data_IF_986682145453
#
_entry.id   IF_986682145453
#
_cell.length_a   1.000
_cell.length_b   1.000
_cell.length_c   1.000
_cell.angle_alpha   90.00
_cell.angle_beta   90.00
_cell.angle_gamma   90.00
#
_symmetry.space_group_name_H-M   'P 1'
#
loop_
_entity.id
_entity.type
_entity.pdbx_description
1 polymer ?
#
# COMPACT_ATOMS: atom_id res chain seq x y z
N UNK A 1 19.49 22.63 23.19
CA UNK A 1 19.01 21.49 23.84
C UNK A 1 17.71 21.56 23.44
N UNK A 2 17.06 20.52 22.06
CA UNK A 2 15.60 20.08 21.71
C UNK A 2 14.92 19.48 21.82
N UNK A 3 14.04 19.86 22.59
CA UNK A 3 13.28 18.59 23.24
C UNK A 3 12.55 18.35 21.83
N UNK A 4 12.96 16.95 21.28
CA UNK A 4 12.20 16.22 20.61
C UNK A 4 10.97 15.60 21.00
N UNK A 5 9.80 16.22 21.34
CA UNK A 5 8.58 15.80 21.51
C UNK A 5 8.59 14.74 20.87
N UNK A 6 8.35 13.42 21.86
CA UNK A 6 7.93 12.07 21.26
C UNK A 6 6.79 12.13 20.36
N UNK A 7 7.17 11.57 19.27
CA UNK A 7 5.99 11.51 18.57
C UNK A 7 4.58 10.74 19.18
N UNK A 8 2.80 11.30 18.89
CA UNK A 8 1.85 10.69 19.40
C UNK A 8 1.95 9.60 19.24
N UNK A 9 0.77 8.29 19.96
CA UNK A 9 0.91 7.19 19.64
C UNK A 9 0.12 7.37 18.05
N UNK A 10 -0.64 8.41 18.18
CA UNK A 10 -2.11 8.07 17.24
C UNK A 10 -0.83 8.78 15.80
N UNK A 11 -0.57 9.15 16.08
CA UNK A 11 0.61 9.77 14.93
C UNK A 11 1.42 8.65 14.33
N UNK A 12 1.80 7.68 15.14
CA UNK A 12 3.05 6.38 14.88
C UNK A 12 2.00 5.56 14.31
N UNK A 13 0.63 5.58 14.93
CA UNK A 13 -0.09 4.42 14.02
C UNK A 13 -0.12 4.81 12.56
N UNK A 14 -0.75 6.24 12.13
CA UNK A 14 -1.34 6.83 11.06
C UNK A 14 0.19 6.59 10.04
N UNK A 15 1.13 6.99 10.26
CA UNK A 15 2.54 6.34 9.78
C UNK A 15 3.10 4.74 9.45
N UNK A 16 2.57 4.31 10.49
CA UNK A 16 2.29 3.07 9.87
C UNK A 16 1.85 2.47 9.00
N UNK A 17 0.42 2.95 9.30
CA UNK A 17 -0.72 2.86 7.92
C UNK A 17 -0.22 3.06 6.35
N UNK A 18 0.48 4.42 6.85
CA UNK A 18 1.23 5.00 5.26
C UNK A 18 2.09 3.85 4.44
N UNK A 19 2.74 3.61 5.49
CA UNK A 19 4.15 3.24 5.51
C UNK A 19 3.61 1.67 4.62
N UNK A 20 2.86 0.95 5.17
CA UNK A 20 2.27 -0.57 4.83
C UNK A 20 1.09 0.14 3.10
N UNK A 21 0.76 0.90 3.36
CA UNK A 21 0.03 2.02 1.78
C UNK A 21 1.20 1.39 1.07
N UNK A 22 2.31 2.11 1.07
CA UNK A 22 3.63 2.42 0.45
C UNK A 22 4.29 1.19 0.14
N UNK A 23 4.13 0.17 0.73
CA UNK A 23 4.78 -1.07 0.56
C UNK A 23 3.78 -1.87 -0.23
N UNK A 24 2.53 -1.80 -0.50
CA UNK A 24 1.19 -2.35 -1.08
C UNK A 24 0.95 -1.90 -1.95
N UNK A 25 1.66 -1.04 -2.75
CA UNK A 25 1.11 -0.03 -3.94
C UNK A 25 1.77 -0.59 -5.08
N UNK A 26 3.06 -0.98 -4.76
CA UNK A 26 3.33 -1.88 -6.14
C UNK A 26 3.00 -3.04 -6.57
N UNK A 27 1.98 -3.93 -5.68
CA UNK A 27 1.48 -5.17 -5.68
C UNK A 27 -0.32 -4.66 -5.86
N UNK A 28 -0.76 -3.89 -5.55
CA UNK A 28 -1.91 -3.60 -6.17
C UNK A 28 -1.74 -2.73 -7.67
N UNK A 29 -0.91 -2.05 -8.00
CA UNK A 29 -0.69 -1.60 -9.11
C UNK A 29 -0.57 -2.84 -10.34
N UNK A 30 0.51 -4.05 -9.81
CA UNK A 30 0.98 -5.09 -10.69
C UNK A 30 -0.79 -6.03 -10.71
N UNK A 31 -1.76 -5.94 -9.39
CA UNK A 31 -2.80 -6.48 -10.22
C UNK A 31 -4.12 -6.04 -11.09
N UNK A 32 -3.69 -4.85 -11.20
CA UNK A 32 -4.54 -4.48 -11.81
C UNK A 32 -4.66 -5.41 -13.10
N UNK A 33 -3.14 -5.51 -13.92
CA UNK A 33 -3.02 -6.35 -14.89
C UNK A 33 -3.35 -8.16 -14.29
N UNK A 34 -3.42 -8.33 -13.29
CA UNK A 34 -4.02 -9.63 -13.27
C UNK A 34 -5.58 -10.24 -13.12
N UNK A 35 -6.24 -11.20 -13.73
CA UNK A 35 -7.35 -11.60 -13.25
C UNK A 35 -7.84 -11.51 -11.83
N UNK A 36 -8.78 -11.27 -11.48
CA UNK A 36 -9.41 -10.93 -9.83
C UNK A 36 -9.22 -12.47 -9.61
N UNK A 37 -8.23 -13.24 -8.91
CA UNK A 37 -7.67 -14.42 -7.91
C UNK A 37 -8.99 -14.87 -7.30
N UNK A 38 -10.21 -15.60 -7.30
CA UNK A 38 -11.04 -15.99 -6.70
C UNK A 38 -10.48 -17.02 -5.52
N UNK A 39 -9.19 -17.61 -5.20
CA UNK A 39 -8.72 -18.12 -3.95
C UNK A 39 -7.33 -17.70 -4.11
N UNK A 40 -7.23 -17.43 -2.93
CA UNK A 40 -6.09 -16.79 -2.09
C UNK A 40 -5.05 -18.65 -1.40
N UNK A 41 -3.90 -18.14 -1.44
CA UNK A 41 -2.87 -17.92 -1.94
C UNK A 41 -2.92 -18.07 -3.95
N UNK A 42 -2.73 -16.84 -4.53
CA UNK A 42 -2.90 -16.79 -6.13
C UNK A 42 -2.19 -17.91 -6.74
N UNK A 43 -3.08 -19.14 -6.98
CA UNK A 43 -2.73 -20.51 -7.55
C UNK A 43 -0.94 -19.78 -8.54
N UNK A 44 -1.12 -18.58 -9.17
CA UNK A 44 -0.13 -18.03 -9.97
C UNK A 44 1.14 -17.84 -9.50
N UNK A 45 1.06 -17.36 -8.56
CA UNK A 45 2.24 -17.41 -7.14
C UNK A 45 3.01 -18.76 -7.31
N UNK A 46 2.42 -19.82 -6.93
CA UNK A 46 2.74 -21.25 -6.63
C UNK A 46 3.44 -21.26 -8.51
N UNK A 47 2.77 -21.37 -9.56
CA UNK A 47 3.34 -21.18 -11.26
C UNK A 47 4.50 -20.48 -11.20
N UNK A 48 4.24 -19.54 -10.86
CA UNK A 48 5.50 -18.22 -11.27
C UNK A 48 6.96 -19.07 -10.47
N UNK A 49 6.63 -19.69 -9.45
CA UNK A 49 8.10 -20.35 -8.70
C UNK A 49 8.52 -21.53 -9.87
N UNK A 50 7.40 -22.73 -9.76
CA UNK A 50 7.76 -23.74 -10.75
C UNK A 50 7.70 -23.56 -11.96
N UNK A 51 7.50 -22.41 -12.56
CA UNK A 51 7.68 -22.08 -13.44
C UNK A 51 9.09 -21.33 -14.07
N UNK A 52 9.43 -20.75 -12.75
CA UNK A 52 10.86 -20.79 -12.76
C UNK A 52 12.04 -21.88 -12.51
N UNK A 53 11.37 -23.06 -11.67
CA UNK A 53 12.20 -24.34 -11.98
C UNK A 53 12.04 -25.26 -13.29
N UNK A 54 10.76 -24.79 -13.94
CA UNK A 54 10.67 -25.43 -15.07
C UNK A 54 11.34 -24.63 -16.54
N UNK A 55 11.52 -23.35 -16.27
CA UNK A 55 12.23 -22.76 -17.32
C UNK A 55 13.86 -23.35 -17.36
N UNK A 56 14.51 -23.56 -16.04
CA UNK A 56 15.34 -24.45 -16.06
C UNK A 56 15.76 -25.31 -16.64
N UNK A 57 15.09 -25.86 -16.86
CA UNK A 57 14.64 -27.45 -17.88
C UNK A 57 14.15 -27.52 -18.78
N UNK A 58 13.75 -26.49 -19.26
CA UNK A 58 12.70 -26.28 -20.33
C UNK A 58 13.78 -25.58 -22.16
N UNK A 59 15.26 -24.80 -21.25
CA UNK A 59 15.83 -24.53 -22.83
C UNK A 59 16.49 -25.60 -23.92
N UNK A 60 15.75 -26.91 -23.81
CA UNK A 60 16.47 -28.00 -24.56
C UNK A 60 15.28 -28.25 -25.56
N UNK A 61 13.78 -27.52 -25.54
CA UNK A 61 12.32 -28.33 -26.37
C UNK A 61 11.72 -27.24 -26.97
N UNK A 62 12.24 -26.32 -26.83
CA UNK A 62 11.17 -25.05 -27.58
C UNK A 62 11.67 -24.80 -29.41
N UNK A 63 10.44 -25.14 -30.07
CA UNK A 63 10.40 -25.37 -31.55
C UNK A 63 8.93 -25.60 -32.18
N UNK A 64 7.78 -26.33 -31.71
CA UNK A 64 6.85 -26.59 -32.46
C UNK A 64 5.39 -26.04 -32.48
N UNK A 65 5.17 -25.17 -31.15
CA UNK A 65 3.44 -24.87 -31.42
C UNK A 65 2.92 -23.57 -31.04
N UNK A 66 2.73 -22.73 -32.07
CA UNK A 66 2.25 -21.61 -32.37
C UNK A 66 1.19 -21.59 -33.74
N UNK A 67 -0.08 -21.73 -33.44
CA UNK A 67 -0.73 -22.07 -34.78
C UNK A 67 -2.28 -22.59 -34.24
N UNK A 68 -2.98 -21.29 -34.53
CA UNK A 68 -4.72 -20.92 -34.69
C UNK A 68 -5.42 -21.66 -34.28
N UNK A 69 -6.63 -20.84 -34.11
CA UNK A 69 -7.72 -20.86 -34.73
C UNK A 69 -9.47 -19.91 -33.83
N UNK A 70 -9.43 -18.74 -34.64
CA UNK A 70 -10.52 -17.88 -34.08
C UNK A 70 -11.47 -19.08 -35.05
N UNK A 71 -12.51 -19.30 -34.15
CA UNK A 71 -13.31 -20.03 -34.68
C UNK A 71 -14.50 -18.65 -33.90
N UNK A 72 -15.67 -18.37 -34.57
CA UNK A 72 -16.86 -17.61 -34.03
C UNK A 72 -17.59 -18.51 -33.01
N UNK A 73 -17.83 -18.18 -31.72
CA UNK A 73 -18.71 -18.94 -30.33
C UNK A 73 -19.78 -17.86 -30.80
N UNK A 74 -21.03 -19.09 -29.84
CA UNK A 74 -22.08 -18.29 -29.98
C UNK A 74 -22.13 -16.88 -28.79
N UNK A 75 -23.26 -16.36 -28.87
CA UNK A 75 -22.94 -15.17 -27.50
C UNK A 75 -23.76 -15.98 -26.45
N UNK A 76 -23.19 -16.52 -25.41
CA UNK A 76 -23.43 -16.51 -24.63
C UNK A 76 -22.40 -15.32 -23.72
N UNK A 77 -23.38 -14.81 -22.70
CA UNK A 77 -23.11 -14.21 -21.41
C UNK A 77 -22.39 -14.60 -20.81
N UNK A 78 -21.22 -15.77 -21.09
CA UNK A 78 -20.11 -15.98 -20.21
C UNK A 78 -19.35 -14.40 -19.70
N UNK A 79 -19.42 -14.54 -18.18
CA UNK A 79 -18.78 -14.09 -16.90
C UNK A 79 -17.84 -14.02 -17.23
N UNK A 80 -17.09 -13.85 -18.26
CA UNK A 80 -15.49 -13.91 -18.51
C UNK A 80 -14.92 -12.98 -17.36
N UNK A 81 -14.11 -12.55 -16.90
CA UNK A 81 -13.51 -12.07 -15.84
C UNK A 81 -12.93 -10.74 -16.56
N UNK A 82 -13.40 -9.89 -16.30
CA UNK A 82 -12.64 -8.44 -17.23
C UNK A 82 -11.16 -8.75 -17.46
N UNK A 83 -10.18 -9.01 -18.48
CA UNK A 83 -8.63 -8.69 -18.69
C UNK A 83 -8.21 -7.93 -17.66
N UNK A 84 -8.64 -7.24 -17.11
CA UNK A 84 -8.35 -6.21 -15.96
C UNK A 84 -8.85 -6.34 -14.88
N UNK A 85 -8.11 -5.92 -13.56
CA UNK A 85 -9.21 -6.11 -12.21
C UNK A 85 -9.39 -5.08 -11.93
N UNK A 86 -10.96 -4.51 -12.40
CA UNK A 86 -11.24 -3.38 -12.41
C UNK A 86 -11.19 -2.79 -10.48
N UNK A 87 -11.32 -3.81 -9.62
CA UNK A 87 -11.61 -3.77 -8.36
C UNK A 87 -9.89 -2.90 -7.95
N UNK A 88 -9.31 -3.55 -8.43
CA UNK A 88 -8.01 -3.17 -8.18
C UNK A 88 -7.46 -1.54 -8.31
N UNK A 89 -8.00 -1.60 -9.92
CA UNK A 89 -8.13 -0.49 -10.69
C UNK A 89 -8.67 1.34 -9.73
N UNK A 90 -10.26 0.58 -9.33
CA UNK A 90 -10.87 1.43 -8.64
C UNK A 90 -10.24 1.58 -7.14
N UNK A 91 -10.02 0.69 -6.63
CA UNK A 91 -9.25 1.15 -5.14
C UNK A 91 -7.57 1.69 -5.33
N UNK A 92 -7.05 1.63 -6.19
CA UNK A 92 -5.56 2.78 -6.79
C UNK A 92 -6.19 3.98 -7.09
N UNK A 93 -6.94 3.90 -7.69
CA UNK A 93 -7.50 5.40 -8.26
C UNK A 93 -8.73 6.14 -6.80
N UNK A 94 -9.40 5.39 -5.91
CA UNK A 94 -9.77 6.13 -4.96
C UNK A 94 -8.69 6.26 -3.86
N UNK A 95 -7.18 5.36 -3.37
CA UNK A 95 -6.47 5.64 -2.44
C UNK A 95 -5.71 6.89 -2.92
N UNK A 96 -5.13 7.05 -3.83
CA UNK A 96 -4.38 8.49 -4.98
C UNK A 96 -5.03 9.40 -4.61
N UNK A 97 -6.24 9.61 -4.93
CA UNK A 97 -7.13 10.50 -4.50
C UNK A 97 -7.21 11.34 -3.20
N UNK A 98 -7.32 9.90 -2.22
CA UNK A 98 -7.77 10.65 -1.01
C UNK A 98 -6.30 10.83 -0.32
N UNK A 99 -5.20 10.01 -0.74
CA UNK A 99 -4.03 10.66 -0.29
C UNK A 99 -3.13 12.08 -0.70
N UNK A 100 -3.79 12.52 -2.15
CA UNK A 100 -3.32 13.60 -2.40
C UNK A 100 -4.14 14.72 -1.76
N UNK A 101 -5.91 14.31 -1.71
CA UNK A 101 -6.24 15.43 -0.95
C UNK A 101 -5.99 15.41 0.46
N UNK A 102 -5.54 14.07 0.97
CA UNK A 102 -5.05 14.62 2.32
C UNK A 102 -3.80 15.29 2.43
N UNK A 103 -2.64 14.88 1.37
CA UNK A 103 -1.57 16.17 1.66
C UNK A 103 -1.79 17.46 1.12
N UNK A 104 -2.14 17.91 0.61
CA UNK A 104 -3.32 19.38 0.05
C UNK A 104 -3.79 19.95 1.44
N UNK A 105 -4.67 19.29 2.03
CA UNK A 105 -5.27 19.50 3.53
C UNK A 105 -4.34 20.12 4.63
N UNK A 106 -3.63 18.88 4.87
CA UNK A 106 -1.89 18.41 5.70
C UNK A 106 -1.77 20.01 5.32
N UNK A 107 -1.14 20.29 4.01
CA UNK A 107 0.17 21.30 4.00
C UNK A 107 -0.84 22.81 4.14
N UNK A 108 -2.13 23.00 3.40
CA UNK A 108 -2.93 24.12 4.00
C UNK A 108 -2.71 24.57 5.42
N UNK A 109 -2.92 23.03 6.20
CA UNK A 109 -2.80 23.85 7.68
C UNK A 109 -1.34 24.13 8.89
N UNK A 110 -0.67 23.60 7.94
CA UNK A 110 1.01 22.93 8.76
C UNK A 110 1.71 23.67 7.95
N UNK A 111 1.87 23.77 6.84
CA UNK A 111 3.04 24.76 5.78
C UNK A 111 2.90 25.94 5.78
N UNK A 112 3.80 26.92 6.44
CA UNK A 112 3.31 28.61 6.35
C UNK A 112 3.71 29.01 4.95
N UNK A 113 2.62 30.27 4.83
CA UNK A 113 2.81 30.71 3.52
C UNK A 113 4.14 31.11 2.88
N UNK A 114 4.21 31.07 1.89
CA UNK A 114 5.34 31.62 1.04
C UNK A 114 5.75 33.08 1.45
N UNK A 115 7.26 32.95 2.25
CA UNK A 115 7.35 34.71 2.48
C UNK A 115 7.94 35.66 0.99
N UNK A 116 7.75 36.81 1.54
CA UNK A 116 7.82 37.69 0.79
C UNK A 116 8.96 38.62 0.90
N UNK A 117 9.73 38.69 0.15
CA UNK A 117 11.11 39.88 0.14
C UNK A 117 10.80 40.80 -0.68
N UNK A 118 11.40 42.27 -0.69
CA UNK A 118 11.71 43.62 -1.38
C UNK A 118 12.76 43.13 -2.02
N UNK A 119 12.83 43.41 -3.57
CA UNK A 119 13.36 43.42 -4.60
C UNK A 119 14.92 44.66 -4.35
N UNK A 120 16.05 43.89 -4.13
CA UNK A 120 17.25 44.49 -3.56
C UNK A 120 17.33 45.28 -5.04
N UNK A 121 16.81 45.27 -6.30
CA UNK A 121 17.06 46.13 -7.02
C UNK A 121 16.87 47.73 -7.58
N UNK A 122 17.72 48.50 -7.56
CA UNK A 122 17.90 49.65 -7.64
C UNK A 122 16.95 50.39 -9.27
N UNK A 123 15.69 50.52 -8.98
CA UNK A 123 14.78 51.00 -10.19
C UNK A 123 13.84 50.31 -10.01
N UNK A 124 13.50 48.81 -8.99
CA UNK A 124 12.49 47.97 -9.36
C UNK A 124 11.32 48.47 -8.11
N UNK A 125 9.99 48.19 -8.34
CA UNK A 125 8.63 48.76 -7.81
C UNK A 125 9.12 48.09 -6.12
N UNK A 126 8.61 48.67 -5.21
CA UNK A 126 9.10 48.23 -4.06
C UNK A 126 7.95 47.25 -3.49
N UNK A 127 7.38 46.78 -4.93
CA UNK A 127 6.37 45.65 -4.26
C UNK A 127 7.26 44.15 -4.53
N UNK A 128 6.45 43.32 -3.00
CA UNK A 128 6.36 42.38 -2.46
C UNK A 128 6.68 40.86 -2.99
N UNK A 129 8.16 40.70 -3.55
CA UNK A 129 7.91 39.63 -4.47
C UNK A 129 7.89 38.13 -3.79
N UNK A 130 7.54 37.50 -4.10
CA UNK A 130 7.81 35.82 -3.10
C UNK A 130 9.10 35.71 -3.56
N UNK A 131 9.44 35.31 -2.30
CA UNK A 131 11.43 34.69 -2.24
C UNK A 131 11.31 33.39 -3.09
N UNK A 132 12.30 33.58 -3.96
CA UNK A 132 12.07 32.71 -5.10
C UNK A 132 12.82 30.96 -4.23
N UNK A 133 13.90 31.08 -3.12
CA UNK A 133 14.33 30.25 -2.62
C UNK A 133 13.41 29.54 -1.54
N UNK A 134 12.48 29.97 -1.05
CA UNK A 134 11.11 29.68 0.19
C UNK A 134 10.26 29.08 -1.18
N UNK A 135 10.23 29.93 -2.06
CA UNK A 135 8.39 29.45 -3.00
C UNK A 135 9.29 27.53 -3.97
N UNK A 136 11.07 27.55 -4.30
CA UNK A 136 10.62 26.56 -4.73
C UNK A 136 11.59 25.44 -3.53
N UNK A 137 11.45 25.59 -2.24
CA UNK A 137 11.96 24.61 -1.59
C UNK A 137 11.73 22.94 -1.52
N UNK A 138 12.63 21.97 -1.58
CA UNK A 138 12.12 20.98 -2.22
C UNK A 138 11.04 20.06 -0.47
N UNK A 139 11.32 20.83 0.57
CA UNK A 139 10.46 20.16 1.80
C UNK A 139 8.75 20.75 1.57
N UNK A 140 8.67 21.36 0.45
CA UNK A 140 7.73 22.22 0.25
C UNK A 140 6.55 21.53 -0.21
N UNK A 141 5.38 21.35 -0.11
CA UNK A 141 3.93 20.28 -0.73
C UNK A 141 3.47 21.36 -1.78
N UNK A 142 3.68 21.55 -3.00
CA UNK A 142 3.37 22.51 -3.86
C UNK A 142 1.96 21.68 -4.57
N UNK A 143 1.13 22.68 -4.26
CA UNK A 143 -0.71 22.65 -4.95
C UNK A 143 -0.18 22.77 -6.34
N UNK A 144 -1.22 21.81 -6.69
CA UNK A 144 -1.56 21.99 -8.04
C UNK A 144 -1.94 23.30 -8.43
N UNK A 145 -1.65 23.92 -9.40
CA UNK A 145 -2.14 25.21 -10.09
C UNK A 145 -3.11 25.10 -12.10
N UNK A 146 -4.07 25.91 -11.73
CA UNK A 146 -4.92 25.94 -12.98
C UNK A 146 -4.28 27.07 -14.18
N UNK A 147 -4.35 27.23 -15.02
CA UNK A 147 -3.24 29.00 -15.72
C UNK A 147 -5.13 29.34 -16.13
N UNK A 148 -5.26 30.21 -16.24
CA UNK A 148 -6.48 31.42 -16.22
C UNK A 148 -7.25 31.08 -17.64
N UNK A 149 -6.48 30.45 -18.66
CA UNK A 149 -7.44 29.66 -19.95
C UNK A 149 -7.70 29.02 -20.65
N UNK A 150 -8.94 28.28 -19.39
CA UNK A 150 -10.08 27.30 -19.60
C UNK A 150 -10.67 26.35 -19.07
N UNK A 151 -11.80 25.73 -18.70
CA UNK A 151 -12.21 24.87 -18.34
C UNK A 151 -11.37 23.85 -18.36
N UNK A 152 -10.17 22.70 -18.09
CA UNK A 152 -9.55 21.75 -17.83
C UNK A 152 -7.96 21.28 -17.53
N UNK A 153 -7.36 22.90 -18.01
CA UNK A 153 -6.16 22.70 -18.15
C UNK A 153 -5.32 23.30 -16.66
N UNK A 154 -4.57 22.02 -15.80
CA UNK A 154 -3.83 22.10 -14.77
C UNK A 154 -2.68 22.65 -15.45
N UNK A 155 -2.05 23.77 -15.22
CA UNK A 155 -0.63 24.28 -15.41
C UNK A 155 0.47 23.63 -14.86
N UNK A 156 0.20 23.64 -13.39
CA UNK A 156 1.36 21.97 -12.94
C UNK A 156 0.47 21.16 -11.95
N UNK A 157 1.12 20.19 -12.20
CA UNK A 157 0.30 18.54 -10.90
C UNK A 157 0.82 19.38 -9.11
N UNK A 158 1.97 19.95 -9.50
CA UNK A 158 2.80 20.21 -8.43
C UNK A 158 3.15 18.83 -7.97
N UNK A 159 2.81 18.85 -6.38
CA UNK A 159 3.83 17.80 -5.57
C UNK A 159 3.17 16.27 -6.41
N UNK A 160 1.91 16.43 -6.48
CA UNK A 160 1.37 15.80 -7.21
C UNK A 160 1.76 14.73 -8.04
N UNK A 161 2.95 15.45 -8.99
CA UNK A 161 3.78 14.97 -9.95
C UNK A 161 4.69 13.71 -9.37
N UNK A 162 5.09 13.64 -8.41
CA UNK A 162 5.86 12.89 -7.61
C UNK A 162 5.20 11.11 -7.22
N UNK A 163 3.73 11.28 -7.29
CA UNK A 163 3.12 9.97 -7.17
C UNK A 163 3.02 9.94 -6.05
N UNK A 164 2.04 8.72 -5.47
CA UNK A 164 1.41 8.69 -4.09
C UNK A 164 2.52 7.99 -3.68
N UNK A 165 3.85 7.79 -3.31
CA UNK A 165 4.52 7.60 -2.48
C UNK A 165 5.21 8.15 -2.06
N UNK A 166 5.47 9.50 -2.38
CA UNK A 166 5.53 11.06 -1.96
C UNK A 166 4.89 11.39 -1.07
N UNK A 167 3.40 11.62 -1.73
CA UNK A 167 2.72 11.94 -0.62
C UNK A 167 2.69 11.30 0.32
N UNK A 168 2.63 9.70 0.63
CA UNK A 168 2.58 9.26 1.90
C UNK A 168 3.60 9.63 2.87
N UNK A 169 5.14 9.62 2.43
CA UNK A 169 6.57 10.10 3.36
C UNK A 169 6.28 11.89 3.37
N UNK A 170 5.46 12.41 2.33
CA UNK A 170 5.54 13.93 3.05
C UNK A 170 4.54 13.78 4.31
N UNK A 171 3.10 13.61 4.09
CA UNK A 171 2.74 13.54 5.25
C UNK A 171 2.73 12.57 6.46
N UNK A 172 3.60 11.28 6.12
CA UNK A 172 4.45 10.70 7.42
C UNK A 172 5.22 11.93 7.85
N UNK A 173 6.13 12.15 7.26
CA UNK A 173 7.04 13.25 7.97
C UNK A 173 6.43 14.38 9.13
N UNK A 174 5.00 14.73 8.24
CA UNK A 174 4.31 16.08 9.10
C UNK A 174 3.67 15.53 10.20
N UNK A 175 3.48 14.10 10.26
CA UNK A 175 3.00 13.41 11.30
C UNK A 175 4.01 13.03 12.39
N UNK A 176 4.78 12.94 12.18
CA UNK A 176 5.96 13.29 13.29
C UNK A 176 7.07 14.11 13.62
N UNK A 177 6.72 15.02 12.97
CA UNK A 177 6.83 16.12 13.53
C UNK A 177 8.26 16.35 12.56
N UNK A 178 8.77 16.08 11.44
CA UNK A 178 9.93 16.11 10.67
C UNK A 178 9.95 18.08 10.46
N UNK A 179 11.03 18.41 10.45
CA UNK A 179 10.86 19.76 9.72
C UNK A 179 10.18 21.16 10.66
N UNK A 180 9.64 20.67 12.33
CA UNK A 180 8.90 21.48 12.94
C UNK A 180 9.83 22.40 13.53
N UNK A 181 10.97 21.74 13.65
CA UNK A 181 12.42 22.73 14.11
C UNK A 181 12.40 23.80 13.37
N UNK A 182 11.72 23.83 12.17
CA UNK A 182 12.56 24.59 11.24
C UNK A 182 11.18 25.93 11.06
N UNK A 183 11.53 27.20 10.48
CA UNK A 183 10.02 27.68 10.48
C UNK A 183 9.05 27.42 9.15
N UNK A 184 9.43 26.40 8.48
CA UNK A 184 8.60 25.77 7.58
C UNK A 184 7.61 25.56 7.84
N UNK A 185 7.19 24.78 8.77
CA UNK A 185 6.49 23.58 9.27
C UNK A 185 5.63 23.98 10.90
N UNK A 186 4.10 24.25 11.28
CA UNK A 186 3.53 24.33 12.39
C UNK A 186 3.57 22.67 12.60
N UNK A 187 3.43 22.46 13.75
CA UNK A 187 3.20 20.93 14.63
C UNK A 187 1.73 20.56 13.75
N UNK A 188 1.23 19.62 13.60
CA UNK A 188 -0.21 19.07 13.61
C UNK A 188 -1.12 19.14 14.36
N UNK A 189 -1.93 19.57 14.77
CA UNK A 189 -2.82 19.80 15.90
C UNK A 189 -3.53 18.34 16.06
N UNK A 190 -4.13 18.54 17.45
CA UNK A 190 -4.39 16.72 17.48
C UNK A 190 -5.61 16.42 16.78
N UNK A 191 -6.80 17.20 16.54
CA UNK A 191 -7.97 17.01 16.02
C UNK A 191 -6.98 16.44 14.53
N UNK A 192 -6.33 17.06 13.69
CA UNK A 192 -6.15 17.08 12.37
C UNK A 192 -5.28 15.38 12.25
N UNK A 193 -4.42 15.38 13.58
CA UNK A 193 -3.95 13.88 13.58
C UNK A 193 -5.04 12.62 13.55
N UNK A 194 -6.09 12.80 14.24
CA UNK A 194 -7.28 11.66 14.37
C UNK A 194 -7.71 11.68 12.88
N UNK A 195 -8.35 12.28 12.60
CA UNK A 195 -8.53 12.59 11.22
C UNK A 195 -7.55 11.80 9.96
N UNK A 196 -6.45 12.45 9.84
CA UNK A 196 -5.24 11.71 9.07
C UNK A 196 -5.04 10.24 9.35
N UNK A 197 -5.09 9.78 10.39
CA UNK A 197 -5.11 8.59 11.03
C UNK A 197 -6.21 7.58 10.42
N UNK A 198 -7.29 8.24 10.31
CA UNK A 198 -8.51 7.70 9.89
C UNK A 198 -8.47 7.44 8.66
N UNK A 199 -8.37 8.57 7.73
CA UNK A 199 -7.80 8.44 6.42
C UNK A 199 -6.96 7.51 6.06
N UNK A 200 -5.60 7.29 6.56
CA UNK A 200 -4.83 6.59 6.25
C UNK A 200 -5.14 5.14 6.72
N UNK A 201 -5.74 5.01 7.44
CA UNK A 201 -6.28 3.42 8.67
C UNK A 201 -7.13 3.38 6.84
N UNK A 202 -8.22 4.39 6.51
CA UNK A 202 -9.16 3.50 5.51
C UNK A 202 -8.76 2.92 4.02
N UNK A 203 -7.58 3.74 3.80
CA UNK A 203 -6.30 3.86 2.77
C UNK A 203 -5.83 2.43 2.75
N UNK A 204 -5.48 1.84 3.32
CA UNK A 204 -4.74 1.16 4.24
C UNK A 204 -5.76 -0.38 3.97
N UNK A 205 -6.92 -0.43 4.11
CA UNK A 205 -7.75 -1.18 4.39
C UNK A 205 -8.75 -1.24 2.92
N UNK A 206 -8.50 -0.57 2.41
CA UNK A 206 -9.08 -0.45 0.96
C UNK A 206 -8.15 -1.18 -0.01
N UNK A 207 -6.73 -0.82 0.17
CA UNK A 207 -5.44 -1.49 -0.81
C UNK A 207 -5.45 -3.15 -0.56
N UNK A 208 -5.76 -3.08 1.18
CA UNK A 208 -5.43 -4.68 1.73
C UNK A 208 -6.73 -5.47 1.04
N UNK A 209 -8.36 -4.68 1.25
CA UNK A 209 -9.38 -5.60 0.52
C UNK A 209 -9.06 -5.89 -0.78
N UNK A 210 -8.95 -5.15 -1.57
CA UNK A 210 -8.24 -5.41 -2.99
C UNK A 210 -7.40 -6.26 -3.78
N UNK A 211 -6.55 -6.26 -2.19
CA UNK A 211 -5.19 -7.25 -2.60
C UNK A 211 -6.08 -8.60 -1.86
N UNK A 212 -7.06 -8.68 -1.18
CA UNK A 212 -7.70 -9.51 -0.85
C UNK A 212 -7.30 -10.60 0.27
N UNK A 213 -6.36 -9.19 1.02
CA UNK A 213 -5.83 -9.79 2.82
C UNK A 213 -6.87 -8.96 3.61
N UNK A 214 -7.97 -8.80 3.41
CA UNK A 214 -9.12 -7.75 4.72
C UNK A 214 -9.21 -8.99 5.44
N UNK A 215 -9.10 -10.23 5.63
CA UNK A 215 -10.01 -11.20 6.54
C UNK A 215 -10.12 -12.63 6.18
N UNK A 216 -9.90 -12.93 5.20
CA UNK A 216 -9.81 -14.13 4.43
C UNK A 216 -9.48 -14.99 5.18
N UNK A 217 -10.01 -16.19 5.27
CA UNK A 217 -9.70 -17.56 5.74
C UNK A 217 -9.53 -18.67 4.83
N UNK A 218 -8.15 -18.85 4.62
CA UNK A 218 -7.72 -20.02 3.19
C UNK A 218 -7.40 -21.44 4.26
N UNK A 219 -7.98 -22.53 3.31
CA UNK A 219 -7.38 -23.95 4.13
C UNK A 219 -6.15 -24.18 3.14
N UNK A 220 -5.17 -24.42 3.57
CA UNK A 220 -3.95 -24.77 3.18
C UNK A 220 -4.39 -25.93 2.54
N UNK A 221 -3.48 -26.39 1.46
CA UNK A 221 -3.72 -27.91 0.49
C UNK A 221 -2.56 -28.75 1.34
N UNK A 222 -1.33 -28.57 1.93
CA UNK A 222 -0.71 -29.29 2.53
C UNK A 222 -1.20 -29.42 4.60
N UNK A 223 -1.69 -31.01 4.68
CA UNK A 223 -1.90 -31.50 6.02
C UNK A 223 -0.73 -31.20 7.03
N UNK A 224 -1.51 -30.66 8.21
CA UNK A 224 -0.25 -30.14 9.53
C UNK A 224 0.66 -31.75 9.74
N UNK A 225 1.96 -31.30 9.76
CA UNK A 225 3.12 -31.88 9.86
C UNK A 225 2.78 -32.71 10.72
N UNK A 226 2.66 -32.21 12.30
CA UNK A 226 2.08 -33.14 13.44
C UNK A 226 0.93 -33.99 13.47
N UNK A 227 0.09 -33.45 13.12
CA UNK A 227 -1.35 -34.52 13.27
C UNK A 227 -1.72 -34.71 12.01
N UNK A 228 -1.46 -34.57 10.93
CA UNK A 228 -2.68 -34.62 9.75
C UNK A 228 -3.89 -33.56 9.95
N UNK A 229 -4.27 -32.46 10.65
CA UNK A 229 -4.99 -31.94 10.53
C UNK A 229 -4.91 -30.99 9.36
N UNK A 230 -6.26 -30.49 9.12
CA UNK A 230 -6.33 -29.58 8.42
C UNK A 230 -5.79 -28.15 8.77
N UNK A 231 -5.12 -27.45 8.27
CA UNK A 231 -4.41 -26.10 8.27
C UNK A 231 -5.28 -25.09 7.66
N UNK A 232 -5.37 -23.94 8.55
CA UNK A 232 -6.43 -22.79 7.84
C UNK A 232 -5.10 -21.42 8.29
N UNK A 233 -5.24 -20.77 6.80
CA UNK A 233 -4.64 -19.40 6.61
C UNK A 233 -5.39 -18.36 7.64
N UNK A 234 -5.19 -17.10 8.15
CA UNK A 234 -6.10 -16.34 8.38
C UNK A 234 -5.30 -14.87 8.11
N UNK A 235 -5.66 -14.09 7.06
CA UNK A 235 -5.20 -12.74 6.97
C UNK A 235 -6.06 -11.86 8.05
N UNK A 236 -5.76 -10.67 8.27
CA UNK A 236 -6.71 -9.60 9.01
C UNK A 236 -6.15 -8.18 8.37
N UNK A 237 -6.99 -7.19 8.17
CA UNK A 237 -6.28 -5.92 7.55
C UNK A 237 -5.63 -5.59 8.93
N UNK A 238 -4.51 -4.91 8.61
CA UNK A 238 -3.41 -3.97 9.52
C UNK A 238 -3.00 -5.32 10.31
N UNK A 239 -3.13 -6.82 10.49
CA UNK A 239 -2.71 -7.62 11.11
C UNK A 239 -1.47 -8.93 10.30
N UNK A 240 -0.67 -8.91 11.45
CA UNK A 240 -0.04 -10.56 11.10
C UNK A 240 -0.88 -11.98 10.64
N UNK A 241 0.03 -12.40 9.47
CA UNK A 241 -1.31 -13.39 8.91
C UNK A 241 -0.99 -14.75 10.12
N UNK A 242 -1.99 -15.19 10.42
CA UNK A 242 -1.86 -16.30 11.19
C UNK A 242 -2.38 -17.80 10.89
N UNK A 243 -1.74 -18.93 10.66
CA UNK A 243 -1.91 -20.28 10.54
C UNK A 243 -2.16 -20.69 11.56
N UNK A 244 -4.30 -21.57 11.73
CA UNK A 244 -4.41 -22.88 13.11
C UNK A 244 -4.58 -23.85 12.46
N UNK A 245 -4.18 -24.60 12.92
CA UNK A 245 -4.87 -25.95 12.90
C UNK A 245 -6.43 -26.76 13.51
N UNK A 246 -7.06 -27.02 12.71
CA UNK A 246 -8.37 -27.61 12.95
C UNK A 246 -8.49 -28.37 14.04
N UNK A 247 -7.41 -29.12 14.24
CA UNK A 247 -7.41 -30.18 15.55
C UNK A 247 -7.05 -29.45 16.60
N UNK A 248 -7.02 -28.47 16.53
CA UNK A 248 -6.99 -28.10 17.88
C UNK A 248 -6.09 -28.01 19.11
N UNK A 249 -6.38 -27.83 20.24
CA UNK A 249 -5.11 -28.15 21.99
C UNK A 249 -5.02 -29.92 21.44
N UNK A 250 -5.25 -30.52 20.61
CA UNK A 250 -5.39 -32.13 20.69
C UNK A 250 -3.25 -32.03 19.60
N UNK A 251 -3.62 -30.93 19.00
CA UNK A 251 -2.15 -31.01 18.09
C UNK A 251 -0.95 -31.06 19.19
N UNK A 252 0.09 -31.92 18.49
CA UNK A 252 1.47 -31.64 19.47
C UNK A 252 2.01 -30.50 18.83
N UNK A 253 2.34 -29.80 18.06
CA UNK A 253 2.88 -29.10 17.06
C UNK A 253 3.16 -27.94 18.91
N UNK A 254 4.73 -27.57 18.42
CA UNK A 254 5.47 -26.82 19.27
C UNK A 254 5.34 -25.00 19.36
N UNK A 255 3.78 -25.31 19.31
CA UNK A 255 3.52 -23.67 19.24
C UNK A 255 2.48 -23.13 20.46
N UNK A 256 2.55 -21.98 20.88
CA UNK A 256 1.51 -21.47 21.95
C UNK A 256 -0.02 -21.87 20.88
N UNK A 257 -1.24 -21.81 22.09
CA UNK A 257 -2.50 -21.98 21.50
C UNK A 257 -2.75 -20.33 21.58
N UNK A 258 -3.87 -20.58 20.23
CA UNK A 258 -4.89 -19.36 20.35
C UNK A 258 -6.23 -19.26 21.10
N UNK A 259 -6.14 -17.98 21.48
CA UNK A 259 -7.77 -17.40 22.21
C UNK A 259 -8.68 -18.34 22.42
N UNK A 260 -8.83 -19.19 21.22
CA UNK A 260 -9.82 -20.37 20.89
C UNK A 260 -9.34 -21.63 21.26
N UNK A 261 -8.18 -21.90 21.31
CA UNK A 261 -7.65 -23.01 22.49
C UNK A 261 -6.82 -23.76 20.96
N UNK A 262 -6.45 -23.13 19.67
CA UNK A 262 -6.15 -23.95 18.62
C UNK A 262 -4.38 -23.34 18.61
N UNK A 263 -3.68 -24.45 17.86
CA UNK A 263 -2.45 -24.35 18.26
C UNK A 263 -1.97 -23.24 16.79
N UNK A 264 -1.78 -22.68 17.09
CA UNK A 264 -1.11 -20.67 15.91
C UNK A 264 0.30 -20.48 15.52
N UNK A 265 0.48 -20.64 14.44
CA UNK A 265 1.90 -19.95 13.79
C UNK A 265 1.75 -18.77 13.35
N UNK A 266 2.33 -17.71 13.75
CA UNK A 266 2.25 -16.07 13.64
C UNK A 266 4.33 -15.63 13.61
N UNK A 267 4.07 -14.89 12.38
CA UNK A 267 5.23 -14.39 12.48
C UNK A 267 6.55 -15.32 12.08
N UNK A 268 7.73 -15.45 13.12
CA UNK A 268 9.15 -16.52 12.61
C UNK A 268 8.64 -17.74 12.81
N UNK A 269 7.12 -17.98 13.77
CA UNK A 269 6.44 -19.83 13.92
C UNK A 269 5.99 -19.89 12.27
N UNK A 270 5.60 -19.13 11.71
CA UNK A 270 5.35 -19.52 10.33
C UNK A 270 6.24 -20.08 8.92
N UNK A 271 7.20 -19.28 9.09
CA UNK A 271 8.74 -19.83 8.43
C UNK A 271 8.89 -21.64 9.19
N UNK A 272 8.87 -21.68 10.84
CA UNK A 272 9.16 -23.11 11.26
C UNK A 272 8.00 -24.01 10.79
N UNK A 273 6.41 -23.46 10.47
CA UNK A 273 5.79 -24.43 9.99
C UNK A 273 6.26 -24.95 8.10
N UNK A 274 6.30 -23.83 7.69
CA UNK A 274 6.76 -24.32 6.25
C UNK A 274 8.36 -25.26 6.03
N UNK A 275 9.24 -25.03 7.17
CA UNK A 275 10.43 -25.80 7.11
C UNK A 275 9.75 -27.54 7.26
N UNK A 276 8.89 -27.72 8.60
CA UNK A 276 8.36 -28.49 9.12
C UNK A 276 6.93 -29.35 8.01
N UNK A 277 6.35 -28.52 6.39
CA UNK A 277 5.59 -29.27 5.62
C UNK A 277 6.64 -29.53 4.72
N UNK A 278 7.60 -28.66 4.25
CA UNK A 278 8.48 -28.95 3.44
C UNK A 278 9.06 -30.66 3.75
N UNK A 279 9.64 -30.64 5.14
CA UNK A 279 10.09 -31.81 5.84
C UNK A 279 9.21 -33.11 5.83
N UNK A 280 7.50 -33.04 5.35
CA UNK A 280 6.95 -34.08 5.77
C UNK A 280 6.33 -34.89 4.48
N UNK A 281 6.71 -33.93 3.29
CA UNK A 281 6.90 -34.53 1.77
C UNK A 281 7.73 -35.56 1.39
#
# INVERSE_FOLDING_TARGET
>A
MTTTLAASPVARRAAVDLAAVREQWGDLLAAISRPPAAEWPPRECSGFLDQLAADDLAEDDLDEQQGARIGRTPLTLREHPAPLNLDALDAALEVERELFDLADRVAEQVQRPIRHIKPLTYGAPADSIPDPDDRDDPARWHLPNHRDNGPAAVASPGSRAYGLHWAAVWIEGRLLGEGTDGDLFTPVRALQLEETATVARRARATVERALGRDGRTTTLDAPCPWCGGRLLGHTKSGGEPVVTCSTGAACGAPVLLDVRGRRAWRGAGLVGLWVAMEAAC
#
